data_IF_505219148569
#
_entry.id   IF_505219148569
#
_cell.length_a   1.000
_cell.length_b   1.000
_cell.length_c   1.000
_cell.angle_alpha   90.00
_cell.angle_beta   90.00
_cell.angle_gamma   90.00
#
_symmetry.space_group_name_H-M   'P 1'
#
loop_
_entity.id
_entity.type
_entity.pdbx_description
1 polymer ?
#
# COMPACT_ATOMS: atom_id res chain seq x y z
N UNK A 1 5.68 -16.21 27.84
CA UNK A 1 5.75 -17.43 27.48
C UNK A 1 6.88 -16.69 26.81
N UNK A 2 7.87 -18.10 26.36
CA UNK A 2 9.23 -17.89 25.29
C UNK A 2 8.94 -17.19 23.89
N UNK A 3 9.76 -16.77 23.09
CA UNK A 3 9.84 -16.64 21.99
C UNK A 3 9.71 -18.18 21.17
N UNK A 4 10.83 -19.24 21.74
CA UNK A 4 10.18 -20.11 21.32
C UNK A 4 9.04 -21.13 21.46
N UNK A 5 8.60 -20.93 22.45
CA UNK A 5 6.93 -21.69 22.93
C UNK A 5 6.24 -20.79 21.73
N UNK A 6 6.21 -19.32 21.58
CA UNK A 6 5.46 -18.96 20.76
C UNK A 6 5.78 -19.01 19.37
N UNK A 7 6.31 -19.63 18.63
CA UNK A 7 6.71 -19.91 17.74
C UNK A 7 5.95 -21.45 17.49
N UNK A 8 6.47 -22.34 18.09
CA UNK A 8 5.66 -23.55 18.45
C UNK A 8 4.51 -23.27 18.77
N UNK A 9 3.82 -22.83 19.30
CA UNK A 9 2.29 -22.54 19.26
C UNK A 9 1.90 -22.45 18.00
N UNK A 10 2.63 -20.73 17.02
CA UNK A 10 1.95 -20.83 16.16
C UNK A 10 2.14 -21.82 15.07
N UNK A 11 2.97 -22.49 14.99
CA UNK A 11 3.33 -23.89 14.10
C UNK A 11 2.13 -24.71 14.29
N UNK A 12 2.02 -25.26 15.22
CA UNK A 12 0.89 -25.92 15.85
C UNK A 12 -0.53 -25.54 15.46
N UNK A 13 -0.87 -24.23 15.50
CA UNK A 13 -1.74 -24.04 14.75
C UNK A 13 -1.93 -24.26 13.43
N UNK A 14 -1.26 -23.63 12.80
CA UNK A 14 -0.91 -23.68 11.26
C UNK A 14 -0.85 -24.99 10.95
N UNK A 15 -0.59 -26.07 11.56
CA UNK A 15 -0.70 -27.64 11.13
C UNK A 15 -1.78 -28.33 11.37
N UNK A 16 -2.51 -27.92 12.48
CA UNK A 16 -4.18 -27.87 12.56
C UNK A 16 -4.92 -27.31 11.83
N UNK A 17 -4.20 -26.33 10.72
CA UNK A 17 -4.97 -25.86 9.93
C UNK A 17 -5.87 -24.71 10.63
N UNK A 18 -5.49 -24.00 11.83
CA UNK A 18 -6.84 -23.15 12.62
C UNK A 18 -6.08 -21.44 11.90
N UNK A 19 -5.21 -21.35 11.32
CA UNK A 19 -4.51 -20.29 10.85
C UNK A 19 -5.05 -20.71 9.16
N UNK A 20 -4.38 -19.35 8.33
CA UNK A 20 -4.70 -19.88 6.97
C UNK A 20 -2.67 -20.15 6.82
N UNK A 21 -2.86 -20.95 4.91
CA UNK A 21 -1.63 -22.07 5.04
C UNK A 21 -0.52 -21.02 4.94
N UNK A 22 -0.72 -19.72 3.79
CA UNK A 22 0.18 -18.77 4.18
C UNK A 22 0.31 -17.90 5.31
N UNK A 23 0.15 -18.08 6.42
CA UNK A 23 0.44 -17.40 7.63
C UNK A 23 2.04 -18.24 8.22
N UNK A 24 2.97 -18.30 7.72
CA UNK A 24 4.17 -19.22 8.18
C UNK A 24 5.37 -18.15 8.52
N UNK A 25 6.54 -18.69 8.71
CA UNK A 25 7.52 -17.33 9.33
C UNK A 25 8.43 -16.93 7.93
N UNK A 26 7.47 -16.75 6.81
CA UNK A 26 7.57 -15.36 5.63
C UNK A 26 6.63 -14.55 5.43
N UNK A 27 5.52 -15.02 6.21
CA UNK A 27 4.25 -13.90 6.68
C UNK A 27 4.59 -12.64 6.99
N UNK A 28 4.98 -11.18 6.57
CA UNK A 28 4.73 -10.13 6.97
C UNK A 28 4.30 -9.90 8.41
N UNK A 29 3.53 -10.52 9.08
CA UNK A 29 2.68 -10.33 10.27
C UNK A 29 3.38 -11.16 11.38
N UNK A 30 4.11 -12.45 10.59
CA UNK A 30 4.16 -13.55 11.77
C UNK A 30 5.00 -13.32 12.93
N UNK A 31 6.21 -12.18 12.54
CA UNK A 31 6.88 -11.67 13.87
C UNK A 31 6.12 -10.60 14.83
N UNK A 32 4.89 -10.24 14.32
CA UNK A 32 3.56 -9.40 15.10
C UNK A 32 3.23 -10.38 15.81
N UNK A 33 2.61 -11.52 15.32
CA UNK A 33 2.06 -12.75 15.97
C UNK A 33 2.98 -13.21 17.36
N UNK A 34 4.20 -14.01 16.77
CA UNK A 34 5.10 -14.00 17.83
C UNK A 34 5.00 -13.24 19.06
N UNK A 35 5.07 -11.92 18.93
CA UNK A 35 5.05 -10.57 19.72
C UNK A 35 3.81 -10.93 20.78
N UNK A 36 2.92 -10.92 20.15
CA UNK A 36 1.28 -11.13 20.36
C UNK A 36 1.22 -12.08 21.48
N UNK A 37 1.95 -13.33 21.34
CA UNK A 37 1.81 -14.54 21.41
C UNK A 37 2.37 -14.58 22.48
N UNK A 38 3.45 -14.18 22.76
CA UNK A 38 4.57 -14.31 23.63
C UNK A 38 3.76 -13.52 24.82
N UNK A 39 3.04 -12.03 24.61
CA UNK A 39 2.76 -11.50 25.93
C UNK A 39 1.00 -11.71 26.24
N UNK A 40 0.45 -12.51 25.72
CA UNK A 40 -0.77 -13.16 25.96
C UNK A 40 -0.81 -14.54 26.57
N UNK A 41 0.03 -15.29 25.95
CA UNK A 41 0.09 -16.73 26.42
C UNK A 41 -0.63 -17.65 25.12
N UNK A 42 -1.06 -16.58 24.76
CA UNK A 42 -2.58 -16.97 23.64
C UNK A 42 -2.31 -16.76 22.52
N UNK A 43 -2.72 -17.32 21.23
CA UNK A 43 -2.93 -16.50 19.79
C UNK A 43 -4.25 -17.07 19.31
N UNK A 44 -5.02 -16.24 18.52
CA UNK A 44 -6.16 -16.25 18.14
C UNK A 44 -6.40 -14.99 17.10
N UNK A 45 -6.29 -15.73 16.13
CA UNK A 45 -6.13 -15.50 14.79
C UNK A 45 -7.09 -14.38 13.97
N UNK A 46 -8.60 -15.05 14.56
CA UNK A 46 -9.26 -14.12 14.09
C UNK A 46 -9.13 -12.54 15.24
N UNK A 47 -9.23 -12.52 16.34
CA UNK A 47 -8.87 -11.63 17.22
C UNK A 47 -7.28 -10.88 16.97
N UNK A 48 -6.20 -11.20 16.49
CA UNK A 48 -5.18 -11.00 16.16
C UNK A 48 -5.33 -9.50 14.82
N UNK A 49 -6.36 -9.76 13.57
CA UNK A 49 -6.62 -9.25 13.06
C UNK A 49 -7.23 -7.77 13.33
N UNK A 50 -8.46 -8.33 14.38
CA UNK A 50 -9.29 -7.24 14.84
C UNK A 50 -8.67 -6.27 15.80
N UNK A 51 -7.73 -7.02 16.58
CA UNK A 51 -6.83 -6.15 17.16
C UNK A 51 -5.29 -5.15 16.56
N UNK A 52 -5.03 -5.68 15.46
CA UNK A 52 -3.87 -5.10 14.79
C UNK A 52 -4.16 -4.12 13.92
N UNK A 53 -5.70 -3.94 12.93
CA UNK A 53 -6.27 -2.96 12.56
C UNK A 53 -6.96 -1.66 13.46
N UNK A 54 -6.07 -0.37 13.09
CA UNK A 54 -6.42 0.64 14.03
C UNK A 54 -7.66 1.02 13.59
N UNK A 55 -7.53 1.26 11.99
CA UNK A 55 -8.80 2.13 10.99
C UNK A 55 -8.68 1.50 10.23
N UNK A 56 -9.90 1.34 9.06
CA UNK A 56 -9.86 1.01 7.60
C UNK A 56 -10.32 2.06 6.83
N UNK A 57 -9.80 2.24 5.61
CA UNK A 57 -10.45 3.13 4.73
C UNK A 57 -10.71 2.10 2.95
N UNK A 58 -11.78 2.15 2.97
CA UNK A 58 -11.67 0.86 2.01
C UNK A 58 -10.96 -0.36 2.03
N UNK A 59 -10.12 -0.27 0.90
CA UNK A 59 -9.10 -1.82 0.85
C UNK A 59 -8.01 -1.45 1.96
N UNK A 60 -7.69 -0.17 2.46
CA UNK A 60 -6.43 0.05 2.72
C UNK A 60 -7.14 -0.45 4.96
N UNK A 61 -5.76 -0.40 5.67
CA UNK A 61 -5.73 -0.89 6.82
C UNK A 61 -5.14 -0.12 7.43
N UNK A 62 -4.69 0.72 8.53
CA UNK A 62 -3.89 1.04 9.12
C UNK A 62 -3.92 0.20 10.56
N UNK A 63 -2.74 -0.39 10.50
CA UNK A 63 -2.02 -1.29 11.66
C UNK A 63 -1.37 -0.44 12.73
N UNK A 64 -0.61 -0.84 13.41
CA UNK A 64 0.52 -0.36 14.58
C UNK A 64 1.56 -0.21 14.02
N UNK A 65 2.14 -0.74 12.80
CA UNK A 65 3.16 -0.31 12.42
C UNK A 65 3.27 0.27 10.81
N UNK A 66 1.93 -0.20 10.20
CA UNK A 66 1.93 0.04 8.70
C UNK A 66 0.69 0.21 8.13
N UNK A 67 0.64 0.47 7.06
CA UNK A 67 -0.48 0.69 6.04
C UNK A 67 -0.49 -0.49 4.95
N UNK A 68 -1.85 -1.41 5.27
CA UNK A 68 -1.92 -2.13 4.14
C UNK A 68 -3.00 -2.27 2.88
N UNK A 69 -2.93 -3.14 2.13
CA UNK A 69 -3.75 -3.18 1.22
C UNK A 69 -4.04 -4.27 1.25
N UNK A 70 -5.59 -4.68 1.84
CA UNK A 70 -5.99 -6.10 1.96
C UNK A 70 -6.55 -6.39 0.36
N UNK A 71 -6.09 -7.78 0.03
CA UNK A 71 -5.91 -8.41 -0.72
C UNK A 71 -5.27 -8.17 -2.34
N UNK A 72 -4.55 -7.35 -1.93
CA UNK A 72 -3.05 -7.17 -2.51
C UNK A 72 -1.57 -6.90 -2.59
N UNK A 73 -1.29 -7.85 -1.31
CA UNK A 73 -0.02 -8.20 -0.63
C UNK A 73 0.74 -6.51 -0.40
N UNK A 74 0.34 -5.74 -0.51
CA UNK A 74 1.15 -4.45 -0.25
C UNK A 74 0.92 -3.56 1.16
N UNK A 75 2.41 -3.50 1.58
CA UNK A 75 2.90 -2.98 2.90
C UNK A 75 2.90 -1.84 3.08
N UNK A 76 3.07 -0.45 3.78
CA UNK A 76 3.86 0.59 3.70
C UNK A 76 4.21 0.45 5.49
N UNK A 77 5.61 0.17 5.42
CA UNK A 77 5.90 -0.01 7.11
C UNK A 77 6.07 1.45 7.46
N UNK A 78 5.62 1.70 8.66
CA UNK A 78 5.87 3.27 9.31
C UNK A 78 6.59 4.12 9.36
N UNK A 79 8.02 3.74 9.08
CA UNK A 79 9.05 4.43 8.82
C UNK A 79 9.44 5.04 7.07
N UNK A 80 8.20 4.55 6.29
CA UNK A 80 8.28 4.35 4.58
C UNK A 80 7.26 5.86 4.33
N UNK A 81 6.73 6.30 5.40
CA UNK A 81 5.27 7.62 5.22
C UNK A 81 5.62 8.88 4.60
N UNK A 82 7.32 9.15 5.25
CA UNK A 82 8.33 10.11 4.98
C UNK A 82 8.83 10.05 3.70
N UNK A 83 8.29 8.80 3.22
CA UNK A 83 9.54 8.90 1.62
C UNK A 83 9.08 9.93 0.84
N UNK A 84 9.87 10.45 -0.18
CA UNK A 84 10.04 11.78 -0.74
C UNK A 84 10.46 11.57 -2.26
N UNK A 85 10.03 11.80 -3.56
CA UNK A 85 10.42 11.87 -4.83
C UNK A 85 10.77 13.09 -5.38
N UNK A 86 11.47 13.07 -6.51
CA UNK A 86 11.55 14.59 -7.38
C UNK A 86 10.50 14.08 -8.49
N UNK A 87 9.71 14.83 -8.59
CA UNK A 87 9.00 14.57 -10.09
C UNK A 87 9.10 16.07 -11.09
N UNK A 88 9.79 15.71 -11.69
CA UNK A 88 9.81 17.10 -12.70
C UNK A 88 10.59 18.44 -12.23
N UNK A 89 11.28 18.67 -10.97
CA UNK A 89 11.42 19.77 -10.25
C UNK A 89 10.66 19.16 -9.05
N UNK A 90 9.70 19.19 -8.89
CA UNK A 90 8.78 18.76 -7.92
C UNK A 90 8.95 18.29 -6.94
N UNK A 91 9.19 18.37 -5.16
CA UNK A 91 9.35 17.11 -4.56
C UNK A 91 7.69 17.04 -4.10
N UNK A 92 7.78 15.28 -3.98
CA UNK A 92 6.02 14.85 -3.85
C UNK A 92 6.28 13.85 -3.15
N UNK A 93 5.16 13.39 -2.53
CA UNK A 93 5.00 12.06 -1.45
C UNK A 93 5.30 10.84 -2.25
N UNK A 94 6.35 9.97 -2.03
CA UNK A 94 6.41 8.83 -3.15
C UNK A 94 5.57 7.70 -2.94
N UNK A 95 5.19 7.48 -2.32
CA UNK A 95 3.71 6.37 -1.93
C UNK A 95 2.43 6.56 -2.86
N UNK A 96 1.96 7.90 -2.49
CA UNK A 96 0.69 8.44 -3.41
C UNK A 96 1.16 8.28 -4.73
N UNK A 97 2.51 8.93 -5.44
CA UNK A 97 2.59 8.80 -6.91
C UNK A 97 2.75 7.24 -7.20
N UNK A 98 3.91 6.13 -6.47
CA UNK A 98 3.80 4.80 -6.96
C UNK A 98 2.83 4.39 -6.87
N UNK A 99 1.71 4.35 -5.86
CA UNK A 99 0.65 3.44 -5.77
C UNK A 99 -0.39 3.80 -6.74
N UNK A 100 -0.49 5.28 -6.88
CA UNK A 100 -0.95 5.58 -8.52
C UNK A 100 -1.15 5.05 -9.50
N UNK A 101 0.23 4.06 -9.68
CA UNK A 101 0.37 3.61 -11.16
C UNK A 101 0.12 2.05 -10.98
N UNK A 102 -0.43 1.61 -10.21
CA UNK A 102 -0.71 -0.02 -9.15
C UNK A 102 -1.75 0.00 -10.60
N UNK A 103 -2.41 -1.38 -11.00
CA UNK A 103 -3.23 -1.50 -11.97
C UNK A 103 -4.91 -1.49 -11.01
N UNK A 104 -4.56 -2.20 -9.66
CA UNK A 104 -5.73 -2.35 -9.04
C UNK A 104 -6.43 -0.78 -7.88
N UNK A 105 -5.11 -0.27 -8.08
CA UNK A 105 -5.74 1.30 -7.70
C UNK A 105 -6.20 2.38 -8.49
N UNK A 106 -7.79 2.43 -8.21
CA UNK A 106 -8.67 3.48 -9.11
C UNK A 106 -9.33 4.52 -8.70
N UNK A 107 -9.99 5.12 -9.92
CA UNK A 107 -9.94 6.16 -9.23
C UNK A 107 -11.39 6.12 -8.08
N UNK A 108 -12.03 5.03 -8.13
CA UNK A 108 -13.03 5.08 -7.22
C UNK A 108 -12.45 4.41 -5.68
N UNK A 109 -11.02 4.27 -5.08
CA UNK A 109 -10.64 3.77 -4.31
C UNK A 109 -9.40 4.49 -4.03
N UNK A 110 -8.88 5.58 -4.70
CA UNK A 110 -7.95 6.46 -4.29
C UNK A 110 -7.91 8.05 -3.31
N UNK A 111 -9.14 8.09 -3.03
CA UNK A 111 -9.55 9.03 -2.26
C UNK A 111 -9.44 8.03 -0.99
N UNK A 112 -9.46 6.75 -0.93
CA UNK A 112 -9.58 5.95 0.25
C UNK A 112 -7.94 5.81 0.96
N UNK A 113 -6.84 5.52 -0.12
CA UNK A 113 -5.90 5.63 -0.26
C UNK A 113 -5.55 7.21 0.54
N UNK A 114 -5.71 8.23 -0.35
CA UNK A 114 -5.05 9.31 0.32
C UNK A 114 -5.55 9.68 1.97
N UNK A 115 -6.70 9.52 2.14
CA UNK A 115 -7.26 9.38 3.94
C UNK A 115 -6.37 8.52 4.45
N UNK A 116 -5.71 7.35 3.89
CA UNK A 116 -5.29 6.21 4.84
C UNK A 116 -3.89 6.66 4.80
N UNK A 117 -3.47 7.24 3.80
CA UNK A 117 -1.84 7.84 3.82
C UNK A 117 -1.63 8.43 4.79
N UNK A 118 -2.68 9.90 4.64
CA UNK A 118 -2.58 11.15 5.39
C UNK A 118 -2.92 11.03 6.74
N UNK A 119 -3.69 10.19 7.53
CA UNK A 119 -4.14 9.91 8.53
C UNK A 119 -3.09 8.44 9.12
N UNK A 120 -2.30 8.04 8.73
CA UNK A 120 -0.76 7.03 8.59
C UNK A 120 0.01 8.61 9.45
N UNK A 121 0.43 9.53 8.72
CA UNK A 121 1.28 10.85 8.47
C UNK A 121 1.37 11.25 9.76
N UNK A 122 0.25 11.51 10.31
CA UNK A 122 -0.65 11.96 11.37
C UNK A 122 0.04 11.27 12.87
N UNK A 123 -0.65 10.09 12.87
CA UNK A 123 -0.57 8.84 13.20
C UNK A 123 0.55 8.41 13.95
N UNK A 124 1.33 8.24 12.66
CA UNK A 124 2.88 8.07 12.82
C UNK A 124 4.51 8.81 13.39
N UNK A 125 3.39 10.72 13.67
CA UNK A 125 4.46 11.29 12.90
C UNK A 125 5.95 11.27 14.33
N UNK A 126 5.66 10.20 15.30
CA UNK A 126 7.05 10.21 15.87
C UNK A 126 7.87 9.60 15.07
N UNK A 127 8.31 8.78 13.76
CA UNK A 127 8.52 8.40 13.07
C UNK A 127 9.36 10.06 12.35
N UNK A 128 8.24 10.76 11.89
CA UNK A 128 9.03 11.92 11.07
C UNK A 128 10.18 12.31 10.96
N UNK A 129 10.82 12.47 9.88
CA UNK A 129 12.68 13.00 10.24
C UNK A 129 12.56 14.48 10.41
N UNK A 130 13.40 14.97 11.51
CA UNK A 130 13.38 16.26 12.35
C UNK A 130 13.56 17.44 10.80
N UNK A 131 14.60 16.62 9.91
CA UNK A 131 15.14 18.16 8.60
C UNK A 131 13.79 17.76 7.12
N UNK A 132 12.95 17.20 7.36
CA UNK A 132 12.58 17.00 5.69
C UNK A 132 11.78 18.07 5.60
N UNK A 133 11.84 18.50 3.82
CA UNK A 133 12.32 19.22 3.00
C UNK A 133 10.37 20.00 3.20
N UNK A 134 10.28 20.92 2.95
CA UNK A 134 8.30 21.36 2.30
C UNK A 134 8.57 20.08 1.15
N UNK A 135 7.16 19.16 1.51
CA UNK A 135 6.86 18.59 0.49
C UNK A 135 5.42 19.47 0.37
N UNK A 136 4.92 19.22 -0.99
CA UNK A 136 3.63 20.08 -1.67
C UNK A 136 2.66 18.64 -2.06
N UNK A 137 2.07 18.47 -0.73
CA UNK A 137 0.36 17.67 -0.93
C UNK A 137 -0.42 17.97 -2.17
N UNK A 138 -0.79 19.35 -2.19
CA UNK A 138 -1.14 19.96 -3.38
C UNK A 138 -0.58 19.40 -5.01
N UNK A 139 0.51 19.59 -5.23
CA UNK A 139 1.45 19.15 -6.27
C UNK A 139 0.87 17.58 -6.17
N UNK A 140 1.41 16.84 -5.48
CA UNK A 140 1.20 15.46 -4.76
C UNK A 140 -0.29 15.22 -5.40
N UNK A 141 -1.09 15.71 -4.85
CA UNK A 141 -2.83 15.02 -5.43
C UNK A 141 -2.77 15.37 -6.58
N UNK A 142 -2.49 16.40 -7.12
CA UNK A 142 -2.49 16.99 -8.70
C UNK A 142 -1.75 15.87 -9.74
N UNK A 143 -0.82 15.48 -9.41
CA UNK A 143 -0.20 14.74 -10.39
C UNK A 143 -0.71 13.19 -9.99
N UNK A 144 -1.04 12.49 -9.07
CA UNK A 144 -1.82 11.53 -8.72
C UNK A 144 -2.73 11.43 -9.90
N UNK A 145 -3.84 13.08 -9.93
CA UNK A 145 -5.13 12.73 -10.39
C UNK A 145 -4.44 13.18 -11.77
N UNK A 146 -4.21 13.76 -12.30
CA UNK A 146 -3.48 13.14 -13.78
C UNK A 146 -3.02 11.80 -13.91
N UNK A 147 -2.55 11.13 -13.55
CA UNK A 147 -2.02 9.67 -13.68
C UNK A 147 -3.37 8.90 -13.87
N UNK A 148 -3.80 8.72 -12.99
CA UNK A 148 -5.32 8.02 -13.07
C UNK A 148 -6.25 8.62 -14.06
N UNK A 149 -6.17 9.87 -14.60
CA UNK A 149 -6.82 10.65 -15.73
C UNK A 149 -6.24 9.82 -17.15
N UNK A 150 -4.95 9.90 -17.17
CA UNK A 150 -4.04 9.47 -18.42
C UNK A 150 -4.64 8.34 -18.13
N UNK A 151 -4.24 7.13 -17.32
CA UNK A 151 -4.59 5.89 -17.29
C UNK A 151 -6.14 5.39 -17.86
N UNK A 152 -6.65 6.10 -17.24
CA UNK A 152 -8.47 5.94 -17.48
C UNK A 152 -8.76 6.02 -18.96
N UNK A 153 -7.91 7.37 -19.48
CA UNK A 153 -7.86 7.13 -21.17
C UNK A 153 -7.15 6.29 -21.75
N UNK A 154 -6.03 5.89 -21.45
CA UNK A 154 -5.47 4.31 -22.10
C UNK A 154 -6.44 3.13 -22.12
N UNK A 155 -6.64 2.78 -21.12
CA UNK A 155 -7.70 1.77 -21.02
C UNK A 155 -8.91 1.80 -21.79
N UNK A 156 -9.24 3.20 -21.82
CA UNK A 156 -10.48 3.02 -22.89
C UNK A 156 -10.18 2.92 -24.70
N UNK A 157 -9.07 2.83 -25.04
CA UNK A 157 -8.24 2.91 -26.03
C UNK A 157 -7.59 1.06 -26.34
N UNK A 158 -7.60 0.18 -25.22
CA UNK A 158 -6.84 -0.84 -25.67
C UNK A 158 -8.02 -1.84 -25.84
N UNK A 159 -7.35 -2.92 -27.16
CA UNK A 159 -7.61 -3.18 -28.20
C UNK A 159 -7.73 -5.01 -27.52
N UNK A 160 -8.38 -5.55 -27.14
CA UNK A 160 -8.54 -7.04 -26.69
C UNK A 160 -8.60 -8.04 -27.79
N UNK A 161 -7.67 -8.57 -28.35
CA UNK A 161 -7.37 -9.66 -29.44
C UNK A 161 -8.29 -10.55 -28.72
N UNK A 162 -8.99 -11.20 -30.13
CA UNK A 162 -9.90 -12.30 -29.97
C UNK A 162 -8.92 -13.35 -28.69
N UNK A 163 -7.88 -13.64 -28.58
CA UNK A 163 -7.22 -14.21 -27.52
C UNK A 163 -7.02 -13.95 -26.46
N UNK A 164 -7.51 -12.73 -26.06
CA UNK A 164 -7.36 -12.23 -24.93
C UNK A 164 -5.67 -11.35 -24.63
N UNK A 165 -5.04 -11.25 -25.62
CA UNK A 165 -3.93 -10.45 -25.37
C UNK A 165 -3.96 -9.09 -25.53
N UNK A 166 -3.19 -8.38 -24.97
CA UNK A 166 -3.58 -6.45 -25.04
C UNK A 166 -2.65 -7.12 -26.21
N UNK A 167 -3.00 -6.47 -27.15
CA UNK A 167 -2.09 -5.76 -28.30
C UNK A 167 -1.52 -4.46 -28.38
N UNK A 168 -0.04 -4.38 -27.71
CA UNK A 168 0.16 -3.20 -27.03
C UNK A 168 0.82 -2.29 -28.36
N UNK A 169 0.31 -1.80 -28.74
CA UNK A 169 0.31 -0.51 -30.16
C UNK A 169 1.45 0.82 -29.81
N UNK A 170 2.51 0.57 -30.70
CA UNK A 170 3.43 1.70 -30.26
C UNK A 170 2.80 2.65 -30.71
N UNK A 171 1.86 3.60 -31.30
CA UNK A 171 1.18 4.78 -31.01
C UNK A 171 1.00 4.76 -29.79
N UNK A 172 -0.43 3.83 -29.09
CA UNK A 172 -0.33 4.01 -27.25
C UNK A 172 0.55 4.37 -26.61
N UNK A 173 1.88 3.69 -26.87
CA UNK A 173 2.99 3.70 -26.34
C UNK A 173 3.56 5.52 -26.35
N UNK A 174 3.29 5.52 -27.48
CA UNK A 174 4.13 7.42 -27.76
C UNK A 174 3.07 8.11 -26.98
N UNK A 175 1.50 8.28 -26.96
CA UNK A 175 0.54 8.70 -26.83
C UNK A 175 0.90 8.42 -25.59
N UNK A 176 0.71 7.77 -24.28
CA UNK A 176 1.16 8.16 -22.77
C UNK A 176 2.40 8.10 -22.43
N UNK A 177 3.46 8.84 -23.49
CA UNK A 177 4.30 9.16 -22.89
C UNK A 177 4.08 10.52 -23.32
N UNK A 178 3.81 10.95 -24.26
CA UNK A 178 3.06 12.37 -24.23
C UNK A 178 2.28 12.94 -23.61
N UNK A 179 1.54 12.07 -22.91
CA UNK A 179 0.51 12.21 -21.95
C UNK A 179 1.16 12.32 -20.97
N UNK A 180 1.71 11.87 -20.43
CA UNK A 180 3.06 12.09 -19.55
C UNK A 180 3.86 13.03 -19.45
N UNK A 181 4.57 13.40 -20.20
CA UNK A 181 5.31 14.67 -20.33
C UNK A 181 4.43 15.95 -20.26
N UNK A 182 3.41 16.03 -20.28
CA UNK A 182 2.21 17.14 -20.58
C UNK A 182 1.61 16.97 -19.21
N UNK A 183 2.23 16.33 -18.32
CA UNK A 183 1.26 16.48 -16.67
C UNK A 183 1.64 17.80 -16.22
N UNK A 184 0.75 18.83 -15.98
CA UNK A 184 0.94 20.32 -15.34
C UNK A 184 0.56 20.06 -13.47
N UNK A 185 1.58 21.52 -13.59
CA UNK A 185 2.29 21.23 -12.29
C UNK A 185 1.58 22.89 -11.70
N UNK A 186 1.85 23.30 -10.79
CA UNK A 186 0.38 24.24 -9.71
C UNK A 186 1.71 25.23 -9.19
#
# INVERSE_FOLDING_TARGET
MTEQEARNLLYDLWENGEIPNNFDENHSDYEKAVKLTMKNGNFDFDKFYENVSIIKFGIWQVELDALVANGHDYIIDCHRFWETREYNGHLVWDWLIHLAQKSWVKSENINDLNTAFFFCQDYFREFKPNNIPYISTAQTLNIQKQLMEIRDEMSRHEKVSKNGILEVDVEQMIKYRDLKSNIKFI
#
